data_IF_826302641307
#
_entry.id   IF_826302641307
#
_cell.length_a   1.000
_cell.length_b   1.000
_cell.length_c   1.000
_cell.angle_alpha   90.00
_cell.angle_beta   90.00
_cell.angle_gamma   90.00
#
_symmetry.space_group_name_H-M   'P 1'
#
loop_
_entity.id
_entity.type
_entity.pdbx_description
1 polymer ?
#
# COMPACT_ATOMS: atom_id res chain seq x y z
N UNK A 1 4.55 20.36 0.00
CA UNK A 1 5.64 20.61 0.78
C UNK A 1 6.14 22.06 0.22
N UNK A 2 6.54 22.82 1.01
CA UNK A 2 6.91 24.43 0.70
C UNK A 2 8.83 24.29 1.79
N UNK A 3 9.18 24.45 0.96
CA UNK A 3 11.00 24.19 1.29
C UNK A 3 12.07 25.67 1.36
N UNK A 4 12.12 25.93 2.14
CA UNK A 4 13.02 27.50 2.64
C UNK A 4 14.72 26.73 3.18
N UNK A 5 15.33 28.11 2.08
CA UNK A 5 16.87 28.15 2.52
C UNK A 5 16.91 29.16 3.35
N UNK A 6 17.23 29.12 4.94
CA UNK A 6 17.84 30.03 6.07
C UNK A 6 18.90 29.91 6.67
N UNK A 7 19.55 31.40 6.78
CA UNK A 7 20.73 31.44 7.30
C UNK A 7 20.67 30.68 9.05
N UNK A 8 21.28 30.15 9.48
CA UNK A 8 21.06 29.70 11.08
C UNK A 8 22.41 30.15 11.62
N UNK A 9 22.65 31.15 12.22
CA UNK A 9 24.13 31.63 13.06
C UNK A 9 25.06 30.60 14.04
N UNK A 10 23.71 30.23 14.89
CA UNK A 10 23.95 29.46 16.11
C UNK A 10 24.07 28.00 15.70
N UNK A 11 23.63 26.93 14.45
CA UNK A 11 24.03 25.68 14.32
C UNK A 11 25.41 25.63 13.83
N UNK A 12 25.94 24.73 14.13
CA UNK A 12 26.85 23.92 13.21
C UNK A 12 25.93 23.16 12.28
N UNK A 13 26.69 22.88 11.04
CA UNK A 13 26.00 21.95 10.06
C UNK A 13 26.61 21.15 9.78
N UNK A 14 26.25 20.02 9.34
CA UNK A 14 26.98 18.42 8.78
C UNK A 14 28.18 19.23 7.47
N UNK A 15 29.38 19.29 7.36
CA UNK A 15 29.99 20.11 6.44
C UNK A 15 30.41 19.05 5.31
N UNK A 16 30.33 20.08 3.89
CA UNK A 16 29.91 19.67 2.50
C UNK A 16 30.65 20.59 2.13
N UNK A 17 30.74 20.63 0.73
CA UNK A 17 31.22 21.60 -0.05
C UNK A 17 30.08 23.09 -0.12
N UNK A 18 30.71 24.25 -0.04
CA UNK A 18 30.24 25.28 -0.20
C UNK A 18 29.36 25.53 -1.23
N UNK A 19 28.10 25.77 -0.93
CA UNK A 19 27.21 25.97 -2.37
C UNK A 19 27.63 28.03 -2.67
N UNK A 20 28.44 27.53 -3.55
CA UNK A 20 29.04 29.37 -4.20
C UNK A 20 30.59 28.85 -4.05
N UNK A 21 31.22 28.02 -3.66
CA UNK A 21 32.53 28.20 -4.14
C UNK A 21 33.40 27.57 -5.17
N UNK A 22 33.61 28.38 -6.04
CA UNK A 22 34.49 27.51 -7.38
C UNK A 22 36.01 27.85 -7.01
N UNK A 23 36.66 27.03 -6.23
CA UNK A 23 38.27 27.66 -5.61
C UNK A 23 38.91 26.69 -5.30
N UNK A 24 40.20 26.14 -4.71
CA UNK A 24 40.74 25.34 -4.65
C UNK A 24 40.49 25.44 -2.22
N UNK A 25 40.41 24.28 -1.91
CA UNK A 25 39.45 24.43 -0.12
C UNK A 25 40.61 25.27 0.62
N UNK A 26 41.46 25.76 0.18
CA UNK A 26 42.41 26.64 0.94
C UNK A 26 42.56 27.74 0.71
N UNK A 27 41.35 28.27 -0.24
CA UNK A 27 41.07 29.92 -0.92
C UNK A 27 39.84 29.87 -0.31
N UNK A 28 39.55 29.12 0.89
CA UNK A 28 37.73 28.96 1.24
C UNK A 28 37.46 30.37 2.30
N UNK A 29 36.97 31.94 2.15
CA UNK A 29 37.44 32.47 2.92
C UNK A 29 36.03 32.02 4.05
N UNK A 30 35.56 31.67 4.75
CA UNK A 30 34.94 31.41 5.85
C UNK A 30 33.62 32.76 6.04
N UNK A 31 34.24 33.87 6.04
CA UNK A 31 32.89 34.62 6.56
C UNK A 31 32.26 35.33 5.17
N UNK A 32 33.21 35.04 3.94
CA UNK A 32 32.42 35.37 2.35
C UNK A 32 31.13 34.11 1.82
N UNK A 33 31.47 32.83 2.45
CA UNK A 33 30.09 31.94 1.61
C UNK A 33 29.26 31.41 2.73
N UNK A 34 27.99 30.82 1.79
CA UNK A 34 26.84 29.87 2.76
C UNK A 34 27.02 29.23 3.60
N UNK A 35 28.27 29.41 4.31
CA UNK A 35 28.21 28.46 5.82
C UNK A 35 27.28 28.64 6.80
N UNK A 36 26.43 27.64 7.03
CA UNK A 36 25.23 27.69 7.51
C UNK A 36 23.81 28.05 7.09
N UNK A 37 23.55 27.90 6.16
CA UNK A 37 22.14 28.04 5.53
C UNK A 37 22.11 26.80 4.94
N UNK A 38 20.89 26.48 6.02
CA UNK A 38 20.06 24.90 6.00
C UNK A 38 18.81 24.95 5.03
N UNK A 39 18.30 24.33 4.90
CA UNK A 39 16.45 23.76 4.07
C UNK A 39 15.92 23.36 4.97
N UNK A 40 14.94 24.20 5.17
CA UNK A 40 13.70 24.03 6.20
C UNK A 40 12.68 23.92 5.42
N UNK A 41 11.90 22.63 5.53
CA UNK A 41 10.67 22.38 5.44
C UNK A 41 9.47 22.39 6.25
N UNK A 42 8.54 22.90 5.17
CA UNK A 42 7.69 23.24 5.86
C UNK A 42 6.38 22.26 6.06
N UNK A 43 6.01 21.97 6.64
CA UNK A 43 4.94 20.47 6.69
C UNK A 43 3.04 20.54 7.42
N UNK A 44 2.60 20.22 7.07
CA UNK A 44 1.59 20.46 8.17
C UNK A 44 1.07 19.13 8.69
N UNK A 45 1.51 18.37 8.42
CA UNK A 45 1.48 16.76 8.94
C UNK A 45 2.83 16.13 8.83
N UNK A 46 3.64 16.05 9.90
CA UNK A 46 5.14 15.55 9.35
C UNK A 46 5.23 13.81 9.27
N UNK A 47 4.18 13.32 9.34
CA UNK A 47 3.73 11.69 9.05
C UNK A 47 3.43 11.18 7.96
N UNK A 48 2.67 12.23 7.18
CA UNK A 48 2.43 11.80 5.47
C UNK A 48 3.91 12.85 4.58
N UNK A 49 4.69 13.31 5.49
CA UNK A 49 6.06 13.71 4.60
C UNK A 49 6.61 12.61 3.77
N UNK A 50 7.08 12.29 2.78
CA UNK A 50 7.82 11.27 2.24
C UNK A 50 8.43 10.93 2.85
N UNK A 51 10.03 11.36 3.28
CA UNK A 51 10.84 10.73 3.98
C UNK A 51 10.49 9.79 5.07
N UNK A 52 9.59 10.93 6.27
CA UNK A 52 9.20 9.73 7.20
C UNK A 52 8.14 8.64 6.55
N UNK A 53 7.29 8.56 5.48
CA UNK A 53 6.41 7.54 5.11
C UNK A 53 6.95 6.27 4.49
N UNK A 54 7.75 6.98 3.93
CA UNK A 54 9.02 5.57 3.14
C UNK A 54 10.11 4.66 4.44
N UNK A 55 9.87 5.52 5.34
CA UNK A 55 10.51 4.75 6.75
C UNK A 55 12.26 5.16 6.45
N UNK A 56 12.63 6.29 5.24
CA UNK A 56 13.91 6.71 5.11
C UNK A 56 14.73 7.38 6.51
N UNK A 57 13.38 8.12 6.71
CA UNK A 57 13.75 8.87 8.42
C UNK A 57 13.07 8.28 9.48
N UNK A 58 13.14 8.10 10.43
CA UNK A 58 12.71 7.95 11.95
C UNK A 58 12.33 8.00 13.36
N UNK A 59 11.58 8.89 13.85
CA UNK A 59 11.68 9.57 15.03
C UNK A 59 11.86 8.96 16.16
N UNK A 60 13.07 9.19 16.60
CA UNK A 60 14.17 8.40 17.88
C UNK A 60 13.61 8.99 19.08
N UNK A 61 13.57 10.52 19.21
CA UNK A 61 12.94 10.81 20.36
C UNK A 61 12.17 12.17 20.02
N UNK A 62 10.94 12.21 21.28
CA UNK A 62 9.88 13.68 20.61
C UNK A 62 8.50 12.94 19.94
N UNK A 63 8.24 14.10 19.10
CA UNK A 63 7.32 13.79 18.29
C UNK A 63 7.71 14.34 16.82
N UNK A 64 6.75 13.93 15.45
CA UNK A 64 6.72 14.71 14.59
C UNK A 64 5.84 16.01 15.00
N UNK A 65 6.38 16.77 13.75
CA UNK A 65 5.01 18.11 13.39
C UNK A 65 3.59 17.96 13.40
N UNK A 66 2.87 18.49 14.06
CA UNK A 66 1.26 18.13 13.95
C UNK A 66 0.65 19.49 13.54
N UNK A 67 -0.72 19.25 13.25
CA UNK A 67 -1.38 20.39 13.00
C UNK A 67 -2.32 21.22 14.37
N UNK A 68 -1.34 23.07 14.19
CA UNK A 68 -2.15 23.67 15.30
C UNK A 68 -0.34 23.63 15.81
N UNK A 69 0.80 23.26 15.75
CA UNK A 69 2.05 23.78 15.83
C UNK A 69 2.11 25.07 15.62
N UNK A 70 2.88 25.79 16.52
CA UNK A 70 3.40 26.89 16.12
C UNK A 70 4.57 27.28 16.55
N UNK A 71 5.75 27.99 15.50
CA UNK A 71 7.43 27.87 15.75
C UNK A 71 7.99 26.78 16.54
N UNK A 72 7.48 25.41 15.85
CA UNK A 72 8.18 24.05 16.15
C UNK A 72 9.04 23.68 15.23
N UNK A 73 10.27 22.85 15.58
CA UNK A 73 11.36 22.25 14.41
C UNK A 73 11.33 20.67 14.74
N UNK A 74 11.40 19.96 13.95
CA UNK A 74 11.95 18.63 14.12
C UNK A 74 13.17 18.10 13.36
N UNK A 75 14.35 18.06 13.70
CA UNK A 75 15.83 18.47 13.36
C UNK A 75 16.92 16.73 13.44
N UNK A 76 17.70 16.38 12.85
CA UNK A 76 17.72 15.44 12.60
C UNK A 76 19.23 14.57 13.91
N UNK A 77 19.17 13.73 14.51
CA UNK A 77 19.79 13.62 15.81
C UNK A 77 21.13 13.18 15.78
N UNK A 78 21.85 13.50 14.79
CA UNK A 78 23.34 13.77 14.26
C UNK A 78 23.25 15.80 14.33
N UNK A 79 22.55 15.94 13.82
CA UNK A 79 22.42 17.99 13.89
C UNK A 79 22.63 17.95 15.52
N UNK A 80 21.59 17.39 16.09
CA UNK A 80 21.54 17.94 17.62
C UNK A 80 22.37 17.52 18.52
N UNK A 81 23.25 16.61 18.22
CA UNK A 81 24.47 15.35 18.57
C UNK A 81 25.45 16.59 18.24
N UNK A 82 25.75 17.55 17.28
CA UNK A 82 26.55 18.75 16.88
C UNK A 82 26.24 19.68 17.52
N UNK A 83 25.22 20.41 18.06
CA UNK A 83 25.08 21.39 18.62
C UNK A 83 24.86 21.08 20.05
N UNK A 84 24.55 20.33 20.52
CA UNK A 84 24.80 19.88 22.28
C UNK A 84 22.84 20.01 22.32
N UNK A 85 21.98 20.14 21.45
CA UNK A 85 20.62 20.20 21.12
C UNK A 85 19.97 19.44 21.93
N UNK A 86 18.50 19.27 22.65
CA UNK A 86 17.83 18.34 23.45
C UNK A 86 16.43 18.90 22.98
N UNK A 87 15.67 17.69 23.57
CA UNK A 87 14.01 18.42 23.06
C UNK A 87 13.42 19.45 23.94
N UNK A 88 12.99 20.36 23.66
CA UNK A 88 12.44 21.42 24.44
C UNK A 88 13.65 22.59 24.25
N UNK A 89 14.69 22.27 23.79
CA UNK A 89 15.78 23.79 23.34
C UNK A 89 14.95 24.30 22.21
N UNK A 90 16.17 25.68 22.28
CA UNK A 90 15.32 26.41 21.13
C UNK A 90 16.23 27.18 20.40
N UNK A 91 16.28 26.86 19.00
CA UNK A 91 17.39 27.27 18.21
C UNK A 91 16.67 28.71 17.18
N UNK A 92 17.34 29.79 16.33
CA UNK A 92 17.10 30.63 15.65
C UNK A 92 17.24 30.73 14.04
N UNK A 93 16.84 31.12 13.41
CA UNK A 93 17.42 30.86 11.62
C UNK A 93 16.30 32.29 10.96
N UNK A 94 17.37 32.81 10.35
CA UNK A 94 17.25 34.52 9.47
C UNK A 94 16.77 34.47 8.15
N UNK A 95 15.80 35.04 7.31
CA UNK A 95 15.51 35.09 5.91
C UNK A 95 16.60 36.63 5.51
N UNK A 96 18.17 35.86 5.61
CA UNK A 96 19.03 37.11 5.24
C UNK A 96 19.65 36.66 3.70
N UNK A 97 19.51 38.20 3.02
CA UNK A 97 19.88 37.91 1.61
C UNK A 97 21.27 37.08 1.34
N UNK A 98 21.76 36.86 1.91
CA UNK A 98 22.68 35.58 1.65
C UNK A 98 22.63 34.45 0.94
N UNK A 99 21.38 34.15 0.80
CA UNK A 99 20.45 32.69 0.36
C UNK A 99 20.37 32.88 -0.71
N UNK A 100 20.29 34.56 -0.96
CA UNK A 100 19.66 35.10 -2.52
C UNK A 100 21.11 35.88 -3.34
N UNK A 101 22.35 35.60 -2.74
CA UNK A 101 23.33 36.20 -3.42
C UNK A 101 23.78 37.58 -2.83
N UNK A 102 22.56 38.17 -1.80
CA UNK A 102 22.68 39.49 -1.82
C UNK A 102 23.93 39.93 -0.80
N UNK A 103 23.70 41.44 -0.06
CA UNK A 103 24.21 41.51 1.58
C UNK A 103 24.35 40.64 2.06
N UNK A 104 25.14 39.95 3.02
CA UNK A 104 25.39 39.89 4.02
C UNK A 104 24.89 40.36 5.64
N UNK A 105 25.16 41.61 5.62
CA UNK A 105 24.51 42.15 6.92
C UNK A 105 22.69 42.42 6.63
N UNK A 106 22.63 42.30 5.47
CA UNK A 106 20.93 42.17 5.21
C UNK A 106 19.83 41.44 5.60
N UNK A 107 18.94 41.42 6.59
CA UNK A 107 18.43 40.30 6.97
C UNK A 107 16.75 40.93 7.44
N UNK A 108 16.07 39.98 6.41
CA UNK A 108 14.22 40.56 6.21
C UNK A 108 13.72 40.21 7.50
N UNK A 109 13.04 40.95 8.22
CA UNK A 109 12.07 40.32 9.53
C UNK A 109 13.03 39.99 10.70
N UNK A 110 12.78 39.61 11.60
CA UNK A 110 13.10 39.59 13.02
C UNK A 110 13.45 37.76 13.27
N UNK A 111 14.68 37.31 13.67
CA UNK A 111 14.93 35.91 13.81
C UNK A 111 14.07 35.22 14.62
N UNK A 112 13.64 34.35 13.67
CA UNK A 112 12.77 33.57 13.75
C UNK A 112 13.51 32.33 14.95
N UNK A 113 12.34 31.79 15.96
CA UNK A 113 12.77 31.40 16.89
C UNK A 113 12.07 29.90 16.82
N UNK A 114 12.71 28.95 17.13
CA UNK A 114 12.46 27.70 17.01
C UNK A 114 12.51 26.59 18.10
N UNK A 115 10.99 25.87 18.55
CA UNK A 115 11.48 24.98 19.64
C UNK A 115 11.49 23.49 18.88
N UNK A 116 12.26 22.66 19.85
CA UNK A 116 12.97 20.93 19.14
C UNK A 116 11.52 20.39 19.83
N UNK A 117 11.08 20.00 19.06
CA UNK A 117 9.55 19.00 19.83
C UNK A 117 10.29 17.07 18.92
N UNK A 118 10.96 17.16 17.91
CA UNK A 118 11.53 15.88 17.81
C UNK A 118 12.89 15.96 17.20
N UNK A 119 13.52 14.49 17.10
CA UNK A 119 14.78 14.19 16.93
C UNK A 119 14.63 13.12 15.89
N UNK A 120 14.86 13.34 14.70
CA UNK A 120 14.87 12.30 13.83
C UNK A 120 15.98 11.45 13.18
N UNK A 121 16.48 9.61 13.26
CA UNK A 121 17.74 9.26 12.31
C UNK A 121 17.37 9.11 11.04
N UNK A 122 18.13 8.71 10.16
CA UNK A 122 18.04 8.76 8.88
C UNK A 122 18.37 7.30 8.30
N UNK A 123 18.24 6.41 7.96
CA UNK A 123 18.13 4.64 7.84
C UNK A 123 18.67 4.70 6.39
N UNK A 124 18.93 5.47 5.82
CA UNK A 124 19.36 5.43 4.07
C UNK A 124 20.46 6.21 4.45
N UNK A 125 21.37 5.93 3.32
CA UNK A 125 23.12 6.92 3.17
C UNK A 125 22.94 6.85 2.17
N UNK A 126 22.99 8.53 1.87
CA UNK A 126 23.60 9.12 0.30
C UNK A 126 25.12 8.80 0.61
N UNK A 127 25.57 8.44 -0.62
CA UNK A 127 26.84 8.01 -1.76
C UNK A 127 27.18 9.43 -1.52
N UNK A 128 27.82 10.39 -0.80
CA UNK A 128 27.56 11.88 -0.41
C UNK A 128 29.03 11.44 -1.15
N UNK A 129 29.32 12.31 -2.37
CA UNK A 129 30.81 12.75 -3.05
C UNK A 129 31.62 14.09 -2.36
N UNK A 130 32.55 14.73 -2.81
CA UNK A 130 33.38 15.39 -2.37
C UNK A 130 32.91 16.79 -2.83
N UNK A 131 32.01 16.61 -4.05
CA UNK A 131 31.20 17.75 -4.48
C UNK A 131 29.74 17.77 -3.47
N UNK A 132 29.64 17.16 -2.82
CA UNK A 132 27.81 17.47 -2.10
C UNK A 132 27.49 18.58 -1.21
N UNK A 133 26.68 19.57 -2.40
CA UNK A 133 26.82 20.75 -0.90
C UNK A 133 26.11 20.55 0.17
N UNK A 134 26.43 21.41 1.32
CA UNK A 134 25.53 20.89 2.75
C UNK A 134 24.02 21.68 2.79
N UNK A 135 23.58 21.64 2.18
CA UNK A 135 22.11 21.98 2.08
C UNK A 135 21.29 20.35 1.65
N UNK A 136 22.06 19.58 0.92
CA UNK A 136 22.32 17.72 0.02
C UNK A 136 22.06 16.86 1.43
N UNK A 137 22.94 17.15 2.36
CA UNK A 137 23.31 16.23 3.75
C UNK A 137 21.46 16.18 4.30
N UNK A 138 21.24 15.27 4.38
CA UNK A 138 19.41 15.11 5.17
C UNK A 138 19.66 15.10 6.40
N UNK A 139 21.19 15.14 6.97
CA UNK A 139 20.94 15.34 8.07
C UNK A 139 21.24 16.68 8.71
N UNK A 140 21.37 17.85 7.42
CA UNK A 140 20.83 19.33 7.86
C UNK A 140 19.70 19.55 7.51
N UNK A 141 18.80 18.72 7.43
CA UNK A 141 17.22 18.94 7.12
C UNK A 141 16.22 19.24 8.25
N UNK A 142 16.08 20.15 8.38
CA UNK A 142 14.77 20.55 9.35
C UNK A 142 13.44 20.52 8.92
N UNK A 143 12.41 20.08 9.56
CA UNK A 143 11.23 20.24 9.36
C UNK A 143 10.28 21.37 10.04
N UNK A 144 9.35 22.23 9.79
CA UNK A 144 9.13 22.85 10.65
C UNK A 144 7.49 23.07 10.70
N UNK A 145 6.85 23.48 11.14
CA UNK A 145 5.23 24.07 11.33
C UNK A 145 5.01 24.93 10.23
N UNK A 146 3.99 24.74 9.66
CA UNK A 146 2.98 25.87 8.88
C UNK A 146 2.82 26.97 9.10
N UNK A 147 2.95 27.29 10.54
CA UNK A 147 2.73 28.96 10.81
C UNK A 147 4.35 29.48 10.63
N UNK A 148 5.17 28.49 10.91
CA UNK A 148 6.51 29.53 10.93
C UNK A 148 6.95 29.60 9.28
N UNK A 149 6.65 28.60 8.34
CA UNK A 149 6.64 28.77 6.88
C UNK A 149 5.83 29.23 6.02
N UNK A 150 4.53 30.41 6.67
CA UNK A 150 3.68 31.33 6.73
C UNK A 150 4.67 32.34 6.97
N UNK A 151 4.93 33.09 8.20
CA UNK A 151 5.92 33.94 8.52
C UNK A 151 7.19 34.07 7.50
N UNK A 152 8.09 32.95 7.38
CA UNK A 152 9.21 33.10 6.35
C UNK A 152 8.98 33.34 5.19
N UNK A 153 7.34 33.27 4.70
CA UNK A 153 7.26 33.67 3.33
C UNK A 153 6.54 34.85 3.11
N UNK A 154 6.50 35.69 4.29
CA UNK A 154 5.77 36.99 4.72
C UNK A 154 6.95 37.76 4.66
N UNK A 155 7.83 37.31 5.67
CA UNK A 155 9.47 38.57 5.81
C UNK A 155 10.32 38.27 3.94
N UNK A 156 10.09 37.18 3.23
CA UNK A 156 10.43 37.30 1.98
C UNK A 156 9.35 38.00 1.08
N UNK A 157 8.16 37.51 0.72
CA UNK A 157 7.58 38.64 -0.18
C UNK A 157 7.13 39.67 0.02
N UNK A 158 7.68 40.19 1.08
CA UNK A 158 7.48 41.93 1.86
C UNK A 158 8.31 42.68 0.71
N UNK A 159 9.62 41.63 0.30
CA UNK A 159 10.68 42.29 -0.80
C UNK A 159 10.75 41.44 -2.08
N UNK A 160 10.89 40.56 -1.77
CA UNK A 160 10.95 39.58 -3.34
C UNK A 160 10.01 39.28 -4.08
N UNK A 161 8.81 38.64 -3.40
CA UNK A 161 8.05 37.97 -4.61
C UNK A 161 6.48 38.13 -4.03
N UNK A 162 5.58 38.83 -4.80
CA UNK A 162 3.87 39.15 -4.30
C UNK A 162 3.20 38.12 -4.54
N UNK A 163 3.87 36.35 -3.62
CA UNK A 163 2.79 35.60 -4.22
C UNK A 163 2.05 34.73 -2.75
N UNK A 164 1.34 35.19 -2.85
CA UNK A 164 0.02 34.53 -1.78
C UNK A 164 -0.36 33.26 -2.34
N UNK A 165 0.53 32.08 -2.21
CA UNK A 165 -0.02 30.71 -2.48
C UNK A 165 1.17 29.76 -2.01
N UNK A 166 0.63 28.41 -1.88
CA UNK A 166 1.71 27.33 -1.91
C UNK A 166 1.73 26.95 -2.79
N UNK A 167 3.36 26.08 -3.32
CA UNK A 167 3.99 25.53 -4.81
C UNK A 167 3.14 24.51 -4.54
N UNK A 168 2.65 23.47 -3.66
CA UNK A 168 2.34 22.23 -3.95
C UNK A 168 1.59 21.90 -2.73
N UNK A 169 0.72 21.47 -3.23
CA UNK A 169 -0.58 20.47 -2.04
C UNK A 169 -1.02 19.33 -2.42
N UNK A 170 -0.81 18.20 -1.54
CA UNK A 170 -1.23 16.98 -1.50
C UNK A 170 -2.12 16.55 -0.63
N UNK A 171 -3.21 15.78 -1.39
CA UNK A 171 -4.23 15.08 -0.91
C UNK A 171 -4.00 13.94 -0.81
N UNK A 172 -4.15 12.91 0.18
CA UNK A 172 -3.76 11.78 0.86
C UNK A 172 -5.52 11.06 0.91
N UNK A 173 -5.76 9.69 0.74
CA UNK A 173 -6.74 8.71 0.81
C UNK A 173 -6.45 8.00 1.27
N UNK A 174 -7.11 7.72 1.99
CA UNK A 174 -7.55 6.24 2.91
C UNK A 174 -7.54 4.96 2.09
N UNK A 175 -8.62 4.91 1.25
CA UNK A 175 -8.83 3.95 0.18
C UNK A 175 -8.77 4.34 -0.78
N UNK A 176 -7.99 3.83 -1.63
CA UNK A 176 -7.65 3.86 -2.98
C UNK A 176 -9.07 4.08 -4.10
N UNK A 177 -9.80 3.60 -3.75
CA UNK A 177 -11.96 3.68 -4.50
C UNK A 177 -11.76 4.91 -4.43
N UNK A 178 -11.38 5.86 -3.33
CA UNK A 178 -12.12 7.14 -3.53
C UNK A 178 -11.04 8.25 -4.04
N UNK A 179 -9.83 7.47 -4.41
CA UNK A 179 -9.29 8.96 -5.24
C UNK A 179 -9.92 9.94 -5.99
N UNK A 180 -10.53 8.75 -7.01
CA UNK A 180 -11.32 9.62 -8.29
C UNK A 180 -12.32 10.65 -7.58
N UNK A 181 -13.26 10.10 -6.76
CA UNK A 181 -13.85 11.12 -5.68
C UNK A 181 -13.33 12.36 -4.84
N UNK A 182 -12.34 11.95 -4.29
CA UNK A 182 -11.61 13.20 -4.36
C UNK A 182 -11.29 14.16 -4.89
N UNK A 183 -10.39 13.71 -6.30
CA UNK A 183 -10.11 14.54 -7.40
C UNK A 183 -11.35 15.16 -7.86
N UNK A 184 -12.70 14.58 -7.62
CA UNK A 184 -14.02 15.37 -8.41
C UNK A 184 -14.11 16.57 -7.22
N UNK A 185 -14.28 16.17 -6.19
CA UNK A 185 -14.34 17.30 -4.87
C UNK A 185 -13.57 18.50 -5.09
N UNK A 186 -12.03 17.91 -5.16
CA UNK A 186 -10.72 19.32 -5.42
C UNK A 186 -11.32 20.05 -6.46
N UNK A 187 -11.74 19.39 -7.23
CA UNK A 187 -11.91 20.34 -8.56
C UNK A 187 -13.37 21.64 -8.92
N UNK A 188 -14.12 20.90 -7.79
CA UNK A 188 -15.06 22.14 -7.54
C UNK A 188 -14.96 22.96 -6.44
N UNK A 189 -13.38 23.11 -5.83
CA UNK A 189 -12.94 24.52 -5.35
C UNK A 189 -13.10 25.99 -5.96
N UNK A 190 -12.96 26.75 -5.34
CA UNK A 190 -13.26 28.08 -6.21
C UNK A 190 -11.93 28.97 -6.07
N UNK A 191 -11.35 28.08 -6.98
CA UNK A 191 -9.50 28.50 -7.68
C UNK A 191 -9.43 28.84 -8.98
N UNK A 192 -8.41 29.45 -9.53
CA UNK A 192 -8.23 29.72 -10.93
C UNK A 192 -7.37 28.43 -11.45
N UNK A 193 -8.10 27.32 -11.71
CA UNK A 193 -7.31 26.26 -12.17
C UNK A 193 -6.59 26.37 -13.58
N UNK A 194 -6.19 27.76 -14.06
CA UNK A 194 -5.31 27.95 -15.11
C UNK A 194 -3.39 28.12 -14.48
N UNK A 195 -3.69 28.15 -13.10
CA UNK A 195 -2.65 28.32 -12.44
C UNK A 195 -1.82 27.05 -11.90
N UNK A 196 -2.54 26.25 -11.84
CA UNK A 196 -3.02 24.40 -10.82
C UNK A 196 -3.12 23.39 -11.75
N UNK A 197 -2.55 22.16 -11.41
CA UNK A 197 -2.38 21.42 -12.00
C UNK A 197 -2.92 19.86 -10.99
N UNK A 198 -3.71 19.46 -10.97
CA UNK A 198 -3.89 18.36 -10.23
C UNK A 198 -3.81 16.86 -11.08
N UNK A 199 -2.56 15.78 -10.50
CA UNK A 199 -1.92 14.98 -11.17
C UNK A 199 -2.14 13.83 -9.92
N UNK A 200 -2.26 12.20 -10.66
CA UNK A 200 -2.87 11.70 -9.97
C UNK A 200 -1.70 11.50 -9.80
N UNK A 201 -0.70 10.64 -7.98
CA UNK A 201 -0.22 10.07 -7.97
C UNK A 201 -0.85 8.00 -7.58
N UNK A 202 -0.54 7.33 -8.30
CA UNK A 202 -1.31 5.68 -8.25
C UNK A 202 -0.44 4.94 -8.76
N UNK A 203 0.82 5.25 -8.96
CA UNK A 203 2.01 4.28 -9.76
C UNK A 203 2.55 3.01 -8.92
N UNK A 204 2.59 3.53 -7.47
CA UNK A 204 2.90 2.85 -6.12
C UNK A 204 1.94 1.71 -6.01
N UNK A 205 0.36 2.20 -6.01
CA UNK A 205 -0.54 1.75 -5.65
C UNK A 205 -0.91 0.20 -7.01
N UNK A 206 -1.23 0.91 -8.19
CA UNK A 206 -0.78 -0.17 -9.50
C UNK A 206 0.08 -1.08 -9.41
N UNK A 207 1.04 -0.51 -9.59
CA UNK A 207 2.33 -1.57 -9.44
C UNK A 207 2.24 -2.69 -8.20
N UNK A 208 1.64 -2.62 -7.15
CA UNK A 208 1.14 -3.68 -6.06
C UNK A 208 -0.24 -4.70 -6.45
N UNK A 209 -1.25 -3.57 -6.87
CA UNK A 209 -2.66 -4.44 -7.02
C UNK A 209 -2.56 -4.62 -8.30
N UNK A 210 -2.48 -4.25 -9.51
CA UNK A 210 -2.89 -4.73 -10.49
C UNK A 210 -2.20 -5.91 -10.96
N UNK A 211 -0.91 -6.48 -10.45
CA UNK A 211 -0.72 -8.22 -10.24
C UNK A 211 -1.56 -9.13 -9.43
N UNK A 212 -1.87 -8.44 -7.88
CA UNK A 212 -2.95 -8.95 -7.62
C UNK A 212 -4.64 -9.43 -8.44
N UNK A 213 -5.11 -8.06 -8.60
CA UNK A 213 -5.97 -8.48 -9.02
C UNK A 213 -6.23 -9.38 -10.29
N UNK A 214 -5.11 -9.28 -11.29
CA UNK A 214 -4.93 -9.80 -12.39
C UNK A 214 -5.05 -11.55 -11.81
N UNK A 215 -3.90 -11.69 -10.83
CA UNK A 215 -3.83 -12.81 -10.23
C UNK A 215 -4.96 -13.73 -9.70
N UNK A 216 -5.68 -13.14 -8.63
CA UNK A 216 -7.77 -13.07 -8.11
C UNK A 216 -8.41 -13.35 -9.81
N UNK A 217 -8.34 -12.80 -10.67
CA UNK A 217 -9.35 -13.05 -11.85
C UNK A 217 -8.64 -14.33 -12.78
N UNK A 218 -7.61 -14.77 -12.61
CA UNK A 218 -7.13 -15.80 -13.05
C UNK A 218 -7.61 -16.86 -12.64
N UNK A 219 -7.09 -17.04 -11.36
CA UNK A 219 -7.74 -17.74 -10.20
C UNK A 219 -9.06 -18.22 -10.24
N UNK A 220 -10.04 -17.35 -10.13
CA UNK A 220 -11.26 -17.39 -10.19
C UNK A 220 -11.77 -18.08 -11.73
N UNK A 221 -11.30 -17.69 -12.47
CA UNK A 221 -11.65 -18.58 -13.75
C UNK A 221 -11.09 -19.97 -13.65
N UNK A 222 -10.18 -20.00 -13.22
CA UNK A 222 -9.23 -21.63 -13.08
C UNK A 222 -10.36 -22.88 -12.05
N UNK A 223 -10.55 -21.97 -11.42
CA UNK A 223 -11.62 -22.64 -10.31
C UNK A 223 -13.11 -22.58 -10.23
N UNK A 224 -13.55 -22.14 -11.43
CA UNK A 224 -14.82 -22.00 -12.30
C UNK A 224 -14.42 -23.19 -13.26
N UNK A 225 -13.76 -23.49 -13.95
CA UNK A 225 -13.35 -24.63 -15.15
C UNK A 225 -12.96 -25.75 -13.84
N UNK A 226 -12.67 -26.24 -13.11
CA UNK A 226 -12.17 -27.38 -11.99
C UNK A 226 -13.35 -27.62 -11.60
N UNK A 227 -14.48 -26.51 -10.88
CA UNK A 227 -15.91 -26.91 -10.54
C UNK A 227 -16.38 -27.58 -11.74
N UNK A 228 -16.30 -27.08 -12.60
CA UNK A 228 -17.34 -27.06 -13.65
C UNK A 228 -17.11 -28.85 -13.75
N UNK A 229 -15.77 -29.46 -14.39
CA UNK A 229 -15.11 -30.71 -14.14
C UNK A 229 -15.29 -31.68 -13.31
N UNK A 230 -15.21 -31.41 -12.35
CA UNK A 230 -15.58 -32.23 -10.80
C UNK A 230 -17.22 -32.38 -10.78
N UNK A 231 -18.02 -31.47 -10.73
CA UNK A 231 -19.39 -31.76 -11.12
C UNK A 231 -19.84 -32.72 -12.15
N UNK A 232 -18.90 -32.44 -13.55
CA UNK A 232 -19.49 -33.46 -14.38
C UNK A 232 -18.79 -34.84 -14.32
N UNK A 233 -17.66 -34.82 -13.89
CA UNK A 233 -16.76 -36.19 -13.13
C UNK A 233 -18.47 -36.96 -11.97
N UNK A 234 -18.75 -35.93 -10.84
CA UNK A 234 -19.42 -36.84 -9.87
C UNK A 234 -21.33 -37.19 -10.39
N UNK A 235 -21.24 -36.43 -11.68
CA UNK A 235 -22.14 -36.89 -12.60
C UNK A 235 -22.28 -37.78 -13.18
N UNK A 236 -21.05 -38.56 -13.51
CA UNK A 236 -20.79 -39.34 -14.29
C UNK A 236 -20.96 -40.91 -13.35
N UNK A 237 -20.21 -40.54 -12.20
CA UNK A 237 -20.15 -41.17 -11.20
C UNK A 237 -21.21 -41.82 -10.31
N UNK A 238 -22.18 -40.56 -10.14
CA UNK A 238 -23.65 -41.39 -9.66
C UNK A 238 -24.47 -42.02 -10.98
N UNK A 239 -24.21 -41.47 -12.08
CA UNK A 239 -25.41 -42.15 -13.19
C UNK A 239 -24.49 -43.44 -13.05
N UNK A 240 -23.04 -43.79 -13.40
CA UNK A 240 -22.66 -45.14 -13.51
C UNK A 240 -22.88 -46.22 -12.18
N UNK A 241 -23.09 -45.44 -11.12
CA UNK A 241 -23.52 -45.96 -9.73
C UNK A 241 -25.05 -46.26 -9.79
N UNK A 242 -25.90 -45.92 -9.84
CA UNK A 242 -27.42 -46.00 -10.18
C UNK A 242 -27.26 -46.93 -11.01
N UNK A 243 -27.28 -47.35 -12.34
CA UNK A 243 -26.90 -48.10 -13.76
C UNK A 243 -26.08 -49.52 -12.98
N UNK A 244 -25.30 -49.55 -12.55
CA UNK A 244 -25.07 -50.98 -11.92
C UNK A 244 -26.04 -51.82 -11.14
N UNK A 245 -26.52 -50.68 -10.51
CA UNK A 245 -27.85 -51.06 -9.38
C UNK A 245 -29.17 -51.51 -9.71
N UNK A 246 -29.28 -51.56 -11.49
CA UNK A 246 -30.72 -51.56 -12.26
C UNK A 246 -31.77 -52.56 -11.96
N UNK A 247 -31.03 -54.13 -11.23
CA UNK A 247 -31.41 -55.44 -10.93
C UNK A 247 -31.81 -55.12 -9.47
N UNK A 248 -31.63 -54.64 -8.41
CA UNK A 248 -31.98 -54.33 -7.30
C UNK A 248 -33.45 -53.48 -7.43
N UNK A 249 -33.22 -52.15 -8.15
CA UNK A 249 -34.24 -51.15 -8.28
C UNK A 249 -35.36 -52.12 -9.23
N UNK A 250 -34.83 -53.30 -10.47
CA UNK A 250 -36.21 -53.48 -10.34
C UNK A 250 -36.71 -54.72 -9.80
N UNK A 251 -35.89 -55.24 -8.82
CA UNK A 251 -36.63 -56.36 -7.80
C UNK A 251 -37.95 -55.32 -6.81
N UNK A 252 -36.94 -54.70 -6.08
CA UNK A 252 -37.60 -53.50 -5.52
C UNK A 252 -39.50 -53.02 -6.38
N UNK A 253 -39.16 -52.63 -7.07
CA UNK A 253 -40.65 -51.97 -8.07
C UNK A 253 -41.39 -53.63 -8.42
N UNK A 254 -41.09 -55.00 -8.56
CA UNK A 254 -41.73 -56.12 -8.73
C UNK A 254 -41.86 -56.58 -7.15
N UNK A 255 -41.44 -56.24 -6.51
CA UNK A 255 -42.14 -56.32 -4.86
C UNK A 255 -43.34 -55.62 -4.77
N UNK A 256 -43.22 -54.49 -5.11
CA UNK A 256 -44.43 -53.39 -5.36
C UNK A 256 -43.91 -52.30 -4.23
N UNK A 257 -42.64 -51.97 -3.46
CA UNK A 257 -42.44 -51.22 -3.31
C UNK A 257 -42.38 -49.35 -4.38
N UNK A 258 -43.25 -48.46 -3.58
CA UNK A 258 -43.50 -46.99 -4.50
C UNK A 258 -41.86 -46.22 -4.66
N UNK A 259 -42.07 -45.89 -6.06
CA UNK A 259 -41.01 -45.30 -6.52
C UNK A 259 -40.04 -44.10 -5.95
N UNK A 260 -41.21 -43.46 -5.15
CA UNK A 260 -40.79 -42.31 -4.51
C UNK A 260 -40.03 -42.47 -2.91
N UNK A 261 -40.24 -44.07 -2.51
CA UNK A 261 -39.47 -45.11 -1.59
C UNK A 261 -37.75 -45.19 -1.65
N UNK A 262 -38.05 -45.82 -2.94
CA UNK A 262 -36.77 -46.30 -3.60
C UNK A 262 -35.97 -45.02 -3.58
N UNK A 263 -36.48 -44.23 -4.59
CA UNK A 263 -35.69 -42.23 -4.70
C UNK A 263 -35.22 -42.05 -3.61
N UNK A 264 -36.11 -41.84 -2.53
CA UNK A 264 -35.78 -41.49 -0.89
C UNK A 264 -34.38 -42.27 -0.66
N UNK A 265 -34.43 -43.70 -0.45
CA UNK A 265 -32.88 -44.49 -0.61
C UNK A 265 -31.73 -44.44 -0.76
N UNK A 266 -31.76 -44.08 -1.91
CA UNK A 266 -31.04 -43.64 -2.93
C UNK A 266 -30.15 -42.27 -2.80
N UNK A 267 -30.96 -41.38 -2.38
CA UNK A 267 -31.06 -40.39 -1.83
C UNK A 267 -30.30 -39.93 -0.48
N UNK A 268 -30.61 -40.54 0.46
CA UNK A 268 -30.42 -40.55 1.74
C UNK A 268 -28.48 -41.47 1.92
N UNK A 269 -28.96 -42.66 1.00
CA UNK A 269 -27.32 -43.26 0.61
C UNK A 269 -26.29 -42.38 0.42
N UNK A 270 -26.34 -41.46 -0.67
CA UNK A 270 -25.66 -40.63 -1.64
C UNK A 270 -25.22 -39.24 -0.45
N UNK A 271 -26.58 -38.87 0.61
CA UNK A 271 -26.41 -37.65 1.84
C UNK A 271 -25.36 -38.31 2.64
N UNK A 272 -25.47 -39.47 3.20
CA UNK A 272 -24.27 -40.14 4.12
C UNK A 272 -23.08 -39.95 3.48
N UNK A 273 -23.00 -40.35 2.00
CA UNK A 273 -21.58 -40.11 1.89
C UNK A 273 -21.35 -39.01 1.48
N UNK A 274 -21.96 -38.15 1.67
CA UNK A 274 -21.56 -36.56 1.16
C UNK A 274 -21.56 -36.41 2.30
N UNK A 275 -22.29 -35.95 3.58
CA UNK A 275 -21.35 -35.63 4.60
C UNK A 275 -20.14 -36.23 5.04
N UNK A 276 -19.96 -37.17 5.20
CA UNK A 276 -18.44 -37.83 5.76
C UNK A 276 -17.70 -37.28 4.36
N UNK A 277 -17.61 -37.12 3.59
CA UNK A 277 -17.09 -36.27 2.63
C UNK A 277 -16.82 -34.67 2.24
N UNK A 278 -17.38 -34.33 2.64
CA UNK A 278 -17.93 -32.80 3.15
C UNK A 278 -16.79 -32.33 4.43
N UNK A 279 -17.18 -33.29 5.23
CA UNK A 279 -16.49 -33.17 6.07
C UNK A 279 -15.00 -33.37 6.44
N UNK A 280 -14.71 -34.50 5.73
CA UNK A 280 -13.46 -34.95 5.33
C UNK A 280 -12.34 -33.82 4.47
N UNK A 281 -13.06 -32.89 3.61
CA UNK A 281 -12.65 -32.43 2.84
C UNK A 281 -12.39 -30.86 3.75
N UNK A 282 -13.59 -30.97 4.72
CA UNK A 282 -12.76 -29.24 5.17
C UNK A 282 -11.63 -29.29 6.34
N UNK A 283 -11.95 -30.63 6.80
CA UNK A 283 -10.31 -30.92 7.23
C UNK A 283 -9.23 -30.43 6.67
N UNK A 284 -9.35 -31.21 5.38
CA UNK A 284 -8.24 -31.20 4.81
C UNK A 284 -8.04 -30.13 4.01
N UNK A 285 -8.71 -29.22 3.97
CA UNK A 285 -8.80 -27.64 3.26
C UNK A 285 -7.72 -26.53 4.18
N UNK A 286 -8.34 -27.07 5.54
CA UNK A 286 -7.66 -25.93 6.54
C UNK A 286 -6.05 -26.23 6.73
N UNK A 287 -5.81 -27.31 6.48
CA UNK A 287 -4.57 -27.91 6.38
C UNK A 287 -4.20 -27.93 5.42
N UNK A 288 -4.53 -27.74 4.10
CA UNK A 288 -3.64 -27.36 2.65
C UNK A 288 -3.60 -25.48 2.81
N UNK A 289 -4.89 -24.93 3.34
CA UNK A 289 -4.68 -23.48 2.82
C UNK A 289 -3.20 -22.76 3.04
N UNK A 290 -2.76 -23.39 4.38
CA UNK A 290 -1.65 -22.27 4.67
C UNK A 290 -0.54 -22.61 3.97
N UNK A 291 -0.11 -24.10 3.48
CA UNK A 291 0.99 -24.04 2.21
C UNK A 291 1.05 -23.91 1.11
N UNK A 292 -0.24 -24.16 0.68
CA UNK A 292 -0.70 -23.15 -0.49
C UNK A 292 -0.69 -21.89 -0.87
N UNK A 293 -1.54 -20.99 -0.28
CA UNK A 293 -1.17 -19.92 0.04
C UNK A 293 0.16 -19.36 0.11
N UNK A 294 1.00 -19.45 0.58
CA UNK A 294 2.34 -19.48 0.92
C UNK A 294 3.34 -19.52 -0.41
N UNK A 295 2.97 -20.83 -0.71
CA UNK A 295 3.26 -21.11 -2.14
C UNK A 295 3.30 -19.89 -3.34
N UNK A 296 1.72 -19.45 -2.91
CA UNK A 296 1.03 -18.85 -4.00
C UNK A 296 1.54 -17.29 -4.53
N UNK A 297 1.75 -16.97 -2.82
CA UNK A 297 2.46 -16.07 -2.60
C UNK A 297 3.72 -15.95 -3.25
N UNK A 298 5.00 -16.63 -2.99
CA UNK A 298 6.10 -16.97 -3.52
C UNK A 298 5.95 -16.72 -5.37
N UNK A 299 4.82 -17.07 -5.70
CA UNK A 299 4.43 -17.09 -7.41
C UNK A 299 4.66 -15.20 -7.55
N UNK A 300 3.73 -14.65 -6.48
CA UNK A 300 3.09 -13.88 -6.66
C UNK A 300 3.88 -12.27 -6.79
N UNK A 301 4.99 -12.31 -5.54
CA UNK A 301 5.74 -11.55 -5.18
C UNK A 301 6.45 -11.29 -6.88
N UNK A 302 6.35 -9.97 -6.96
CA UNK A 302 7.42 -9.43 -8.53
C UNK A 302 8.69 -9.61 -7.44
N UNK A 303 9.91 -10.16 -8.38
CA UNK A 303 11.10 -9.81 -8.30
C UNK A 303 11.23 -8.63 -7.80
N UNK A 304 11.82 -8.45 -6.85
CA UNK A 304 12.69 -7.14 -6.62
C UNK A 304 13.48 -6.25 -7.73
N UNK A 305 12.40 -5.86 -9.10
CA UNK A 305 12.84 -4.72 -9.34
C UNK A 305 12.33 -3.97 -8.74
N UNK A 306 14.25 -3.33 -7.91
CA UNK A 306 13.95 -1.62 -7.52
C UNK A 306 13.02 -0.91 -7.82
N UNK A 307 12.31 -0.41 -6.95
CA UNK A 307 11.84 0.60 -6.87
C UNK A 307 12.23 1.85 -7.53
N UNK A 308 12.54 1.72 -8.71
CA UNK A 308 12.99 3.32 -9.57
C UNK A 308 11.83 3.53 -10.07
N UNK A 309 11.67 4.87 -8.67
CA UNK A 309 10.35 5.65 -9.06
C UNK A 309 10.55 6.59 -10.24
N UNK A 310 9.50 6.63 -11.37
CA UNK A 310 9.77 7.20 -12.57
C UNK A 310 10.69 8.71 -12.42
N UNK A 311 11.59 8.75 -13.16
CA UNK A 311 12.48 9.63 -13.33
C UNK A 311 11.14 10.62 -13.94
N UNK A 312 10.45 11.73 -13.02
CA UNK A 312 9.67 12.76 -13.51
C UNK A 312 11.01 13.76 -13.42
N UNK A 313 11.79 14.28 -15.14
CA UNK A 313 12.26 15.16 -15.16
C UNK A 313 11.29 16.52 -15.44
N UNK A 314 12.18 17.91 -14.12
CA UNK A 314 11.63 18.89 -13.96
C UNK A 314 11.00 19.17 -12.71
N UNK A 315 11.10 19.37 -11.81
CA UNK A 315 12.19 19.97 -10.70
C UNK A 315 12.77 20.09 -9.69
N UNK A 316 13.66 21.44 -9.16
CA UNK A 316 14.76 20.53 -8.38
C UNK A 316 14.59 20.01 -7.45
N UNK A 317 15.56 18.97 -7.30
CA UNK A 317 16.32 18.14 -6.36
C UNK A 317 15.19 17.56 -5.06
N UNK A 318 14.38 16.50 -5.60
CA UNK A 318 14.12 15.38 -4.86
C UNK A 318 15.40 14.03 -4.95
N UNK A 319 16.02 14.47 -3.58
CA UNK A 319 17.05 13.32 -3.35
C UNK A 319 16.07 11.69 -2.95
N UNK A 320 16.84 11.18 -4.08
CA UNK A 320 16.20 10.01 -4.16
C UNK A 320 16.51 9.01 -2.84
N UNK A 321 16.02 8.67 -1.50
CA UNK A 321 16.53 8.14 -0.49
C UNK A 321 16.56 6.34 -1.19
N UNK A 322 16.96 5.35 -1.30
CA UNK A 322 16.75 4.47 -1.33
C UNK A 322 16.33 3.51 -0.05
N UNK A 323 15.36 3.26 0.22
CA UNK A 323 14.34 2.77 1.01
C UNK A 323 14.14 1.30 1.37
N UNK A 324 15.02 0.44 2.21
CA UNK A 324 14.52 -0.25 1.90
C UNK A 324 13.35 -1.31 1.88
N UNK A 325 12.52 -1.47 0.97
CA UNK A 325 11.27 -2.13 1.38
C UNK A 325 10.91 -2.79 2.46
N UNK A 326 9.96 -2.27 3.14
CA UNK A 326 9.17 -2.52 4.30
C UNK A 326 8.75 -4.56 3.69
N UNK A 327 8.99 -5.33 4.63
CA UNK A 327 8.73 -6.85 4.23
C UNK A 327 6.94 -6.89 4.58
N UNK A 328 6.27 -7.31 3.58
CA UNK A 328 5.14 -7.45 3.45
C UNK A 328 4.38 -7.89 4.81
N UNK A 329 3.74 -7.53 5.23
CA UNK A 329 3.20 -8.16 6.25
C UNK A 329 2.40 -9.29 6.54
N UNK A 330 2.32 -10.27 7.67
CA UNK A 330 2.16 -11.80 6.79
C UNK A 330 0.56 -12.00 6.33
N UNK A 331 0.29 -12.35 5.60
CA UNK A 331 -0.64 -12.65 5.05
C UNK A 331 -1.42 -13.96 5.34
N UNK A 332 -2.65 -13.78 6.19
CA UNK A 332 -3.50 -14.75 6.73
C UNK A 332 -4.34 -15.68 5.72
N UNK A 333 -4.31 -17.00 5.48
CA UNK A 333 -4.83 -17.13 4.30
C UNK A 333 -6.22 -17.61 5.26
N UNK A 334 -7.34 -16.99 5.36
CA UNK A 334 -8.50 -17.60 5.91
C UNK A 334 -9.44 -18.06 5.08
N UNK A 335 -9.69 -19.75 5.41
CA UNK A 335 -10.73 -20.22 4.71
C UNK A 335 -12.23 -20.10 5.07
N UNK A 336 -12.73 -18.95 4.22
CA UNK A 336 -14.09 -18.11 4.93
C UNK A 336 -14.92 -19.61 5.13
N UNK A 337 -15.74 -19.77 5.76
CA UNK A 337 -16.67 -20.89 6.20
C UNK A 337 -18.17 -20.26 5.20
N UNK A 338 -18.53 -19.37 4.85
CA UNK A 338 -18.91 -19.16 3.81
C UNK A 338 -18.90 -19.80 2.58
N UNK A 339 -18.41 -19.71 1.94
CA UNK A 339 -17.58 -19.82 0.49
C UNK A 339 -17.55 -21.67 0.87
N UNK A 340 -16.83 -22.01 1.66
CA UNK A 340 -17.24 -24.24 2.26
C UNK A 340 -18.77 -24.02 2.01
N UNK A 341 -20.06 -23.31 2.35
CA UNK A 341 -21.13 -23.44 2.32
C UNK A 341 -21.52 -23.59 1.52
N UNK A 342 -21.87 -22.48 0.42
CA UNK A 342 -21.81 -22.36 -1.27
C UNK A 342 -21.54 -23.61 -1.99
N UNK A 343 -20.07 -24.21 -1.74
CA UNK A 343 -19.70 -25.12 -2.51
C UNK A 343 -20.58 -26.46 -2.22
N UNK A 344 -20.92 -26.46 -0.94
CA UNK A 344 -21.31 -28.11 -0.28
C UNK A 344 -22.43 -27.89 -0.88
N UNK A 345 -23.43 -26.99 -0.68
CA UNK A 345 -24.59 -26.63 -1.61
C UNK A 345 -25.01 -26.78 -3.02
N UNK A 346 -23.92 -26.73 -3.56
CA UNK A 346 -23.73 -26.66 -5.28
C UNK A 346 -23.34 -28.27 -5.69
N UNK A 347 -22.49 -28.87 -4.34
CA UNK A 347 -22.49 -30.29 -4.80
C UNK A 347 -23.60 -31.17 -4.14
N UNK A 348 -24.48 -30.73 -3.33
CA UNK A 348 -25.74 -31.68 -3.29
C UNK A 348 -27.14 -31.55 -3.58
N UNK A 349 -26.92 -29.99 -3.98
CA UNK A 349 -27.88 -29.43 -5.39
C UNK A 349 -27.78 -30.85 -6.36
N UNK A 350 -26.64 -30.90 -7.18
CA UNK A 350 -26.05 -31.90 -8.45
C UNK A 350 -26.30 -33.28 -8.05
N UNK A 351 -25.84 -33.43 -6.38
CA UNK A 351 -25.88 -35.00 -6.31
C UNK A 351 -27.65 -35.21 -6.60
N UNK A 352 -28.55 -34.34 -5.96
CA UNK A 352 -30.33 -34.54 -5.94
C UNK A 352 -30.64 -34.44 -7.69
N UNK A 353 -29.85 -33.90 -8.27
CA UNK A 353 -30.09 -33.05 -9.94
C UNK A 353 -29.69 -34.98 -10.71
N UNK A 354 -28.80 -35.07 -10.50
CA UNK A 354 -28.09 -36.41 -10.72
C UNK A 354 -29.29 -37.50 -10.61
N UNK A 355 -29.17 -37.79 -9.22
CA UNK A 355 -30.32 -38.83 -9.00
C UNK A 355 -31.84 -38.94 -9.82
N UNK A 356 -32.11 -37.84 -9.62
CA UNK A 356 -33.23 -37.22 -10.61
C UNK A 356 -33.31 -37.76 -12.20
N UNK A 357 -32.50 -37.52 -12.90
CA UNK A 357 -31.64 -37.25 -13.96
C UNK A 357 -31.83 -39.20 -14.43
N UNK A 358 -30.57 -39.88 -13.63
CA UNK A 358 -30.49 -40.97 -13.78
C UNK A 358 -31.21 -41.83 -13.58
N UNK A 359 -32.28 -41.80 -12.35
CA UNK A 359 -33.14 -43.01 -11.37
C UNK A 359 -34.12 -42.91 -12.21
N UNK A 360 -35.10 -41.56 -12.65
CA UNK A 360 -36.24 -41.64 -13.58
C UNK A 360 -36.58 -42.66 -14.83
N UNK A 361 -36.07 -42.27 -15.55
CA UNK A 361 -35.52 -43.24 -16.47
C UNK A 361 -35.88 -44.68 -16.40
N UNK A 362 -35.26 -45.33 -15.11
CA UNK A 362 -34.96 -46.57 -14.88
C UNK A 362 -36.48 -47.11 -14.27
N UNK A 363 -36.79 -46.18 -13.48
CA UNK A 363 -37.99 -46.19 -12.73
C UNK A 363 -39.30 -45.89 -13.65
N UNK A 364 -39.24 -45.66 -14.70
CA UNK A 364 -40.36 -45.71 -15.73
C UNK A 364 -40.61 -46.48 -17.01
N UNK A 365 -39.44 -47.59 -16.87
CA UNK A 365 -39.84 -49.00 -17.33
C UNK A 365 -40.69 -49.87 -16.68
N UNK A 366 -41.30 -50.45 -17.27
CA UNK A 366 -41.82 -51.36 -16.84
C UNK A 366 -41.24 -52.95 -16.05
N UNK A 367 -41.48 -53.69 -14.91
CA UNK A 367 -40.71 -54.37 -14.25
C UNK A 367 -39.87 -55.22 -15.14
N UNK A 368 -40.58 -55.80 -16.30
CA UNK A 368 -40.57 -56.85 -16.98
C UNK A 368 -39.36 -56.63 -18.46
N UNK A 369 -40.01 -55.43 -18.82
CA UNK A 369 -38.79 -54.84 -19.88
C UNK A 369 -37.39 -54.17 -18.91
N UNK A 370 -37.30 -54.08 -17.77
CA UNK A 370 -36.00 -54.13 -16.66
C UNK A 370 -35.11 -55.25 -17.18
N UNK A 371 -36.36 -56.49 -16.91
CA UNK A 371 -35.51 -58.01 -17.00
C UNK A 371 -35.46 -58.31 -18.26
N UNK A 372 -36.32 -57.99 -19.23
CA UNK A 372 -36.07 -58.57 -20.71
C UNK A 372 -34.29 -57.81 -21.25
N UNK A 373 -34.29 -56.86 -20.17
CA UNK A 373 -33.50 -56.16 -20.81
C UNK A 373 -31.98 -56.95 -20.73
N UNK A 374 -32.16 -58.23 -19.80
CA UNK A 374 -31.03 -59.04 -18.80
C UNK A 374 -30.38 -60.15 -19.98
N UNK A 375 -31.32 -60.61 -21.01
CA UNK A 375 -30.79 -61.64 -21.93
C UNK A 375 -29.58 -60.71 -22.78
#
# INVERSE_FOLDING_TARGET
MDSYDLYCKDLKTKPGLVAGFIGTKDELDRDKYWINVLPFYSVNKGELQEYFRTGAFEIVEGRQIQPGDDHKAVISDELAKLNGLKIGDTFSAECNDIVKNGDHDTTHGEPIPFEIVGLFTIHSRLDASEYTVEQLFPENFIFIDKAAGKEIRQNWNEYYMGYEGYGIIEFFVEDPAELDAVIQRVQQIDVNWYYYRITKDDAAYRSSVEPLSTMSTLSTILILILLIACLFLLYLIVKLGVQSRKRELGIYQSIGIGKAKILGQLLVELLLVAVISFGGAWGVSKVAAGPIGNAALEIAQPEQKELSLPKMETSPLHIILDVPAQEPEDFQVIVGEKEMLIVAGLGLAILAGSIYLAGIPILRRKPREVLSLME
#
